data_IF_348517174687
#
_entry.id   IF_348517174687
#
_cell.length_a   1.000
_cell.length_b   1.000
_cell.length_c   1.000
_cell.angle_alpha   90.00
_cell.angle_beta   90.00
_cell.angle_gamma   90.00
#
_symmetry.space_group_name_H-M   'P 1'
#
loop_
_entity.id
_entity.type
_entity.pdbx_description
1 polymer ?
#
# COMPACT_ATOMS: atom_id res chain seq x y z
N UNK A 1 16.92 -22.63 -10.75
CA UNK A 1 16.19 -21.37 -10.37
C UNK A 1 16.71 -20.61 -9.28
N UNK A 2 17.92 -21.13 -8.85
CA UNK A 2 18.11 -20.44 -7.50
C UNK A 2 19.51 -20.10 -7.58
N UNK A 3 20.63 -19.65 -8.68
CA UNK A 3 21.46 -19.70 -9.14
C UNK A 3 21.92 -18.19 -9.10
N UNK A 4 21.34 -17.44 -8.95
CA UNK A 4 21.86 -16.20 -9.46
C UNK A 4 21.28 -15.20 -8.59
N UNK A 5 20.40 -15.09 -7.11
CA UNK A 5 20.20 -14.51 -6.62
C UNK A 5 21.05 -13.77 -5.92
N UNK A 6 22.34 -14.10 -5.29
CA UNK A 6 23.72 -13.46 -4.78
C UNK A 6 24.24 -12.62 -5.88
N UNK A 7 24.16 -12.67 -7.05
CA UNK A 7 24.63 -11.95 -8.42
C UNK A 7 23.87 -10.61 -8.14
N UNK A 8 22.42 -10.42 -8.07
CA UNK A 8 21.66 -9.98 -8.46
C UNK A 8 21.12 -8.85 -7.08
N UNK A 9 21.62 -9.35 -6.25
CA UNK A 9 21.96 -8.53 -4.89
C UNK A 9 22.95 -7.86 -4.69
N UNK A 10 24.07 -8.10 -5.28
CA UNK A 10 25.22 -7.37 -5.57
C UNK A 10 25.13 -6.19 -6.14
N UNK A 11 24.54 -6.79 -7.36
CA UNK A 11 24.43 -5.78 -8.58
C UNK A 11 23.55 -4.70 -7.81
N UNK A 12 22.63 -4.73 -6.94
CA UNK A 12 21.70 -3.79 -6.44
C UNK A 12 22.24 -2.99 -5.61
N UNK A 13 23.55 -3.42 -4.84
CA UNK A 13 23.74 -2.67 -3.85
C UNK A 13 25.06 -1.77 -4.60
N UNK A 14 25.30 -2.22 -5.99
CA UNK A 14 26.30 -1.58 -6.60
C UNK A 14 26.42 -0.29 -7.20
N UNK A 15 25.13 0.22 -7.48
CA UNK A 15 24.50 1.27 -7.99
C UNK A 15 24.78 1.24 -9.83
N UNK A 16 25.61 -0.07 -10.31
CA UNK A 16 25.86 -0.12 -11.45
C UNK A 16 24.81 -0.45 -12.80
N UNK A 17 23.89 -0.07 -13.17
CA UNK A 17 22.33 -0.43 -14.05
C UNK A 17 22.97 -0.09 -15.11
N UNK A 18 24.00 -0.65 -15.72
CA UNK A 18 24.55 -0.67 -17.44
C UNK A 18 22.96 -1.32 -18.55
N UNK A 19 23.16 -0.68 -19.62
CA UNK A 19 22.25 -1.06 -20.73
C UNK A 19 21.51 -2.51 -21.10
N UNK A 20 22.82 -3.80 -20.81
CA UNK A 20 22.89 -4.72 -21.22
C UNK A 20 21.35 -6.02 -20.22
N UNK A 21 21.36 -4.69 -18.72
CA UNK A 21 20.55 -6.32 -17.88
C UNK A 21 19.30 -5.58 -17.76
N UNK A 22 18.67 -4.48 -18.57
CA UNK A 22 17.14 -4.17 -18.72
C UNK A 22 16.21 -5.21 -19.43
N UNK A 23 17.28 -6.63 -19.86
CA UNK A 23 16.38 -7.35 -21.24
C UNK A 23 16.18 -8.08 -19.93
N UNK A 24 16.39 -8.92 -18.55
CA UNK A 24 15.85 -9.65 -17.75
C UNK A 24 15.72 -9.61 -16.27
N UNK A 25 15.23 -8.62 -16.13
CA UNK A 25 14.57 -8.33 -14.68
C UNK A 25 13.52 -9.42 -15.35
N UNK A 26 12.80 -10.15 -14.73
CA UNK A 26 11.17 -10.58 -15.63
C UNK A 26 10.27 -9.36 -15.07
N UNK A 27 9.83 -8.75 -16.13
CA UNK A 27 8.70 -7.64 -15.93
C UNK A 27 7.64 -8.00 -15.25
N UNK A 28 7.71 -9.27 -15.22
CA UNK A 28 6.32 -10.12 -14.01
C UNK A 28 6.49 -9.76 -12.83
N UNK A 29 8.18 -9.73 -12.23
CA UNK A 29 8.04 -9.62 -10.63
C UNK A 29 8.43 -7.77 -10.13
N UNK A 30 7.96 -6.88 -11.41
CA UNK A 30 7.85 -5.34 -10.84
C UNK A 30 7.08 -4.93 -11.38
N UNK A 31 6.44 -5.71 -12.62
CA UNK A 31 5.91 -4.78 -13.71
C UNK A 31 6.64 -4.14 -14.77
N UNK A 32 6.09 -3.25 -15.64
CA UNK A 32 7.07 -3.08 -16.73
C UNK A 32 7.71 -2.06 -15.92
N UNK A 33 8.99 -2.22 -15.55
CA UNK A 33 10.09 -0.97 -15.34
C UNK A 33 10.83 -0.05 -16.11
N UNK A 34 10.31 -0.36 -17.62
CA UNK A 34 10.53 0.85 -19.03
C UNK A 34 9.47 1.59 -18.62
N UNK A 35 8.64 1.55 -18.15
CA UNK A 35 7.29 2.57 -18.06
C UNK A 35 8.01 3.53 -17.62
N UNK A 36 7.95 4.88 -18.50
CA UNK A 36 8.19 6.26 -17.45
C UNK A 36 7.42 6.32 -15.97
N UNK A 37 6.27 5.82 -15.99
CA UNK A 37 5.64 5.58 -14.80
C UNK A 37 6.12 4.92 -13.46
N UNK A 38 6.65 3.96 -13.93
CA UNK A 38 7.69 2.94 -13.28
C UNK A 38 8.23 3.79 -11.62
N UNK A 39 8.41 3.42 -10.52
CA UNK A 39 8.73 4.13 -9.47
C UNK A 39 10.06 4.22 -9.98
N UNK A 40 10.79 3.19 -10.53
CA UNK A 40 11.94 3.29 -11.12
C UNK A 40 13.03 4.08 -12.34
N UNK A 41 11.58 4.36 -13.23
CA UNK A 41 11.83 5.55 -14.08
C UNK A 41 12.25 6.68 -13.65
N UNK A 42 11.96 7.15 -12.13
CA UNK A 42 12.46 8.62 -11.67
C UNK A 42 13.51 8.76 -10.52
N UNK A 43 13.84 9.63 -10.11
CA UNK A 43 13.98 9.52 -8.76
C UNK A 43 13.08 10.18 -7.71
N UNK A 44 13.70 9.44 -6.54
CA UNK A 44 13.12 9.63 -5.48
C UNK A 44 13.16 11.16 -5.23
N UNK A 45 12.19 11.76 -4.60
CA UNK A 45 12.44 13.48 -3.69
C UNK A 45 13.34 12.79 -2.81
N UNK A 46 14.41 14.06 -2.37
CA UNK A 46 15.12 14.26 -1.77
C UNK A 46 15.00 15.39 -0.49
N UNK A 47 14.04 15.44 0.44
CA UNK A 47 13.23 16.01 1.40
C UNK A 47 14.32 16.68 2.15
N UNK A 48 15.58 16.57 1.81
CA UNK A 48 16.65 16.65 2.86
C UNK A 48 17.14 16.37 4.49
N UNK A 49 15.69 15.55 4.41
CA UNK A 49 15.06 14.84 6.02
C UNK A 49 14.79 13.79 5.85
N UNK A 50 14.36 12.99 6.57
CA UNK A 50 13.33 11.58 6.66
C UNK A 50 12.02 11.55 6.87
N UNK A 51 11.52 11.75 5.51
CA UNK A 51 9.54 11.35 6.48
C UNK A 51 9.20 10.89 7.91
N UNK A 52 8.38 11.26 8.03
CA UNK A 52 7.93 10.96 8.85
C UNK A 52 7.13 10.00 8.77
N UNK A 53 6.31 9.17 9.69
CA UNK A 53 4.99 7.95 9.15
C UNK A 53 3.91 8.89 8.79
N UNK A 54 3.67 9.00 9.51
CA UNK A 54 2.20 10.39 8.73
C UNK A 54 2.69 11.56 8.08
N UNK A 55 3.22 11.55 7.77
CA UNK A 55 4.16 12.81 6.54
C UNK A 55 3.36 11.50 5.13
N UNK A 56 4.18 10.35 5.47
CA UNK A 56 4.28 9.42 3.91
C UNK A 56 2.60 8.90 3.82
N UNK A 57 2.16 8.43 5.13
CA UNK A 57 0.60 7.93 4.82
C UNK A 57 -0.47 9.14 4.45
N UNK A 58 -0.21 10.41 4.55
CA UNK A 58 -1.07 11.77 4.26
C UNK A 58 -0.23 11.90 2.77
N UNK A 59 0.32 11.47 2.08
CA UNK A 59 0.94 12.06 1.12
C UNK A 59 1.08 10.99 0.22
N UNK A 60 0.38 9.63 0.33
CA UNK A 60 0.03 8.75 -0.09
C UNK A 60 -1.69 8.64 -0.75
N UNK A 61 -2.43 8.95 0.84
CA UNK A 61 -3.66 9.24 0.80
C UNK A 61 -4.23 10.33 -0.58
N UNK A 62 -3.61 11.59 -0.64
CA UNK A 62 -3.51 12.17 -1.76
C UNK A 62 -3.12 12.15 -2.96
N UNK A 63 -2.57 11.16 -3.01
CA UNK A 63 -2.51 10.64 -4.88
C UNK A 63 -3.70 9.55 -4.84
N UNK A 64 -4.29 8.78 -3.80
CA UNK A 64 -5.38 8.02 -4.06
C UNK A 64 -6.68 8.72 -3.60
N UNK A 65 -6.87 9.76 -3.28
CA UNK A 65 -7.87 10.73 -2.87
C UNK A 65 -8.77 10.91 -4.54
N UNK A 66 -10.24 10.83 -4.44
CA UNK A 66 -11.04 10.70 -5.56
C UNK A 66 -11.12 12.40 -5.75
N UNK A 67 -10.86 13.09 -4.04
CA UNK A 67 -11.03 14.67 -4.68
C UNK A 67 -10.17 15.19 -5.37
N UNK A 68 -8.79 14.69 -5.42
CA UNK A 68 -7.71 15.25 -5.96
C UNK A 68 -7.40 15.03 -6.96
N UNK A 69 -7.78 13.54 -7.32
CA UNK A 69 -7.35 12.93 -8.31
C UNK A 69 -8.92 12.08 -8.98
N UNK A 70 -9.59 12.93 -9.86
CA UNK A 70 -11.23 12.42 -10.17
C UNK A 70 -11.14 11.14 -10.40
N UNK A 71 -10.00 10.75 -12.03
CA UNK A 71 -10.21 9.33 -12.53
C UNK A 71 -8.93 8.46 -12.02
N UNK A 72 -7.98 9.12 -11.62
CA UNK A 72 -6.80 8.62 -11.26
C UNK A 72 -7.22 7.65 -9.94
N UNK A 73 -7.15 8.70 -8.98
CA UNK A 73 -7.28 8.32 -7.48
C UNK A 73 -7.99 6.95 -7.52
N UNK A 74 -9.24 6.77 -7.60
CA UNK A 74 -9.99 5.60 -7.75
C UNK A 74 -9.30 4.02 -8.03
N UNK A 75 -8.79 4.23 -9.54
CA UNK A 75 -7.76 3.58 -9.66
C UNK A 75 -6.42 2.98 -9.28
N UNK A 76 -5.70 4.23 -8.45
CA UNK A 76 -4.38 4.25 -7.40
C UNK A 76 -5.22 2.95 -6.69
N UNK A 77 -6.57 3.39 -5.92
CA UNK A 77 -6.93 2.99 -4.45
C UNK A 77 -7.00 1.76 -4.59
N UNK A 78 -7.88 1.16 -5.60
CA UNK A 78 -8.08 -0.23 -5.62
C UNK A 78 -7.02 -1.11 -5.91
N UNK A 79 -6.12 -0.59 -7.21
CA UNK A 79 -4.84 -1.22 -7.08
C UNK A 79 -4.33 -1.27 -6.00
N UNK A 80 -4.04 -0.17 -4.53
CA UNK A 80 -3.45 -0.57 -3.74
C UNK A 80 -3.81 -1.75 -2.99
N UNK A 81 -5.47 -1.70 -2.88
CA UNK A 81 -6.20 -2.54 -2.14
C UNK A 81 -5.43 -4.36 -2.59
N UNK A 82 -6.03 -4.37 -4.48
CA UNK A 82 -4.90 -5.75 -4.78
C UNK A 82 -3.64 -5.78 -4.04
N UNK A 83 -3.09 -4.87 -4.40
CA UNK A 83 -1.66 -5.22 -3.99
C UNK A 83 -1.19 -5.21 -2.43
N UNK A 84 -2.74 -5.09 -1.70
CA UNK A 84 -2.12 -5.12 -0.20
C UNK A 84 -3.03 -7.04 -0.05
N UNK A 85 -3.75 -7.21 -1.07
CA UNK A 85 -3.69 -8.52 -0.78
C UNK A 85 -3.03 -9.81 -1.18
N UNK A 86 -2.42 -9.39 -2.46
CA UNK A 86 -1.66 -9.96 -3.02
C UNK A 86 -0.22 -10.12 -2.47
N UNK A 87 0.01 -9.03 -1.11
CA UNK A 87 1.57 -9.09 -0.52
C UNK A 87 1.27 -9.95 0.89
N UNK A 88 -0.30 -10.27 1.05
CA UNK A 88 -0.42 -11.27 1.75
C UNK A 88 -1.12 -12.31 1.75
N UNK A 89 -0.54 -12.92 0.84
CA UNK A 89 -0.58 -14.14 0.12
C UNK A 89 -2.40 -14.83 -0.40
N UNK A 90 -3.00 -13.58 -0.40
CA UNK A 90 -4.41 -13.62 -0.85
C UNK A 90 -4.51 -13.13 -2.26
N UNK A 91 -5.18 -14.38 -3.22
CA UNK A 91 -5.50 -14.47 -4.54
C UNK A 91 -7.42 -14.19 -4.39
N UNK A 92 -7.81 -14.18 -3.12
CA UNK A 92 -9.85 -13.84 -3.53
C UNK A 92 -9.30 -12.59 -2.78
N UNK A 93 -9.68 -11.55 -3.69
CA UNK A 93 -10.22 -10.21 -3.06
C UNK A 93 -11.83 -10.47 -2.22
N UNK A 94 -11.31 -10.62 -1.09
CA UNK A 94 -13.06 -10.72 -0.13
C UNK A 94 -14.09 -9.50 -0.57
N UNK A 95 -13.05 -8.19 -0.80
CA UNK A 95 -13.97 -6.73 -1.09
C UNK A 95 -14.26 -6.84 -2.58
N UNK A 96 -15.60 -6.99 -3.08
CA UNK A 96 -15.56 -6.57 -4.37
C UNK A 96 -15.03 -4.84 -4.52
N UNK A 97 -14.20 -4.92 -5.64
CA UNK A 97 -13.19 -3.63 -6.02
C UNK A 97 -13.63 -2.85 -7.09
N UNK A 98 -15.07 -3.27 -8.07
CA UNK A 98 -16.02 -2.84 -8.93
C UNK A 98 -16.42 -1.59 -8.66
N UNK A 99 -16.98 -1.26 -7.33
CA UNK A 99 -17.64 -0.41 -6.99
C UNK A 99 -16.43 1.38 -6.69
N UNK A 100 -15.71 0.60 -6.66
CA UNK A 100 -14.38 1.45 -6.55
C UNK A 100 -14.34 2.60 -7.79
N UNK A 101 -14.68 1.77 -8.80
CA UNK A 101 -13.97 1.90 -10.45
C UNK A 101 -15.57 2.64 -10.80
N UNK A 102 -16.52 2.09 -10.67
CA UNK A 102 -17.77 2.37 -11.19
C UNK A 102 -18.75 3.72 -10.72
N UNK A 103 -18.79 3.57 -9.08
CA UNK A 103 -19.87 5.17 -8.77
C UNK A 103 -18.99 6.07 -8.62
N UNK A 104 -18.71 7.17 -9.02
CA UNK A 104 -17.96 8.56 -8.89
C UNK A 104 -18.85 9.03 -7.61
N UNK A 105 -17.95 9.61 -6.70
CA UNK A 105 -18.45 10.01 -5.01
C UNK A 105 -18.67 9.11 -3.73
N UNK A 106 -18.59 7.42 -4.59
CA UNK A 106 -18.40 6.73 -3.31
C UNK A 106 -17.76 6.18 -2.40
N UNK A 107 -16.44 6.41 -3.18
CA UNK A 107 -14.74 6.11 -2.11
C UNK A 107 -15.01 7.79 -1.51
N UNK A 108 -14.13 7.35 -0.08
CA UNK A 108 -13.25 8.06 0.64
C UNK A 108 -12.21 7.39 1.01
N UNK A 109 -10.79 8.26 1.13
CA UNK A 109 -9.74 7.62 0.99
C UNK A 109 -9.11 8.96 2.49
N UNK A 110 -8.95 8.67 3.33
CA UNK A 110 -8.12 9.11 4.54
C UNK A 110 -6.63 9.04 5.42
N UNK A 111 -6.05 9.77 5.21
CA UNK A 111 -5.07 9.98 6.60
C UNK A 111 -5.39 10.34 7.55
N UNK A 112 -4.16 9.43 9.06
CA UNK A 112 -4.86 9.94 10.24
C UNK A 112 -6.56 9.91 10.59
N UNK A 113 -7.27 9.08 9.95
CA UNK A 113 -8.81 8.96 10.38
C UNK A 113 -8.84 8.57 12.40
N UNK A 114 -9.37 9.83 12.93
CA UNK A 114 -10.07 9.67 13.99
C UNK A 114 -11.13 8.71 14.52
N UNK A 115 -11.01 7.93 15.55
CA UNK A 115 -11.91 6.94 16.19
C UNK A 115 -11.75 7.08 17.67
N UNK A 116 -12.40 8.01 18.37
CA UNK A 116 -12.34 8.39 19.58
C UNK A 116 -11.37 9.19 19.69
N UNK A 117 -10.40 8.48 20.87
CA UNK A 117 -8.70 9.11 21.23
C UNK A 117 -7.65 8.72 20.23
N UNK A 118 -7.82 7.63 19.17
CA UNK A 118 -7.30 7.25 18.48
C UNK A 118 -7.41 7.73 17.21
N UNK A 119 -6.08 7.22 16.21
CA UNK A 119 -5.75 7.53 14.94
C UNK A 119 -5.66 6.19 14.04
N UNK A 120 -6.07 5.66 13.28
CA UNK A 120 -5.44 5.36 12.08
C UNK A 120 -4.86 5.76 10.84
N UNK A 121 -3.76 5.41 10.56
CA UNK A 121 -2.82 5.89 9.67
C UNK A 121 -3.59 6.02 8.05
N UNK A 122 -3.96 4.91 7.69
CA UNK A 122 -4.94 5.28 6.73
C UNK A 122 -6.56 3.92 6.70
N UNK A 123 -7.40 4.93 5.99
CA UNK A 123 -8.86 4.45 6.15
C UNK A 123 -9.02 4.73 4.50
N UNK A 124 -9.84 3.27 3.89
CA UNK A 124 -9.92 3.45 2.43
C UNK A 124 -11.39 3.00 2.69
N UNK A 125 -12.33 3.46 2.29
CA UNK A 125 -14.07 3.23 2.54
C UNK A 125 -14.64 3.56 0.99
N UNK A 126 -15.63 2.04 0.78
CA UNK A 126 -16.47 2.33 -0.29
C UNK A 126 -18.05 2.01 -0.14
N UNK A 127 -19.07 2.06 -0.72
CA UNK A 127 -19.99 1.44 -0.56
C UNK A 127 -20.60 0.77 -2.46
N UNK A 128 -20.85 -0.41 -2.16
CA UNK A 128 -20.93 -1.55 -3.11
C UNK A 128 -22.15 -1.33 -4.09
N UNK A 129 -23.41 -0.26 -3.64
CA UNK A 129 -24.40 0.82 -4.40
C UNK A 129 -24.59 2.07 -3.74
N UNK A 130 -25.62 2.45 -4.10
CA UNK A 130 -26.16 4.02 -3.57
C UNK A 130 -26.39 3.63 -1.96
N UNK A 131 -26.99 2.95 -1.63
CA UNK A 131 -27.24 2.86 -0.72
C UNK A 131 -26.01 3.23 0.51
N UNK A 132 -26.05 3.73 1.64
CA UNK A 132 -25.15 3.94 2.84
C UNK A 132 -25.29 3.01 4.23
N UNK A 133 -25.51 1.88 3.56
CA UNK A 133 -25.98 1.21 5.12
C UNK A 133 -24.74 0.14 5.05
N UNK A 134 -24.79 -0.95 6.27
CA UNK A 134 -23.69 -1.38 6.95
C UNK A 134 -23.47 -2.40 6.25
N UNK A 135 -24.51 -2.98 5.22
CA UNK A 135 -24.08 -4.22 4.36
C UNK A 135 -23.52 -3.96 3.25
N UNK A 136 -23.40 -2.71 2.29
CA UNK A 136 -23.19 -2.39 1.46
C UNK A 136 -22.10 -1.61 1.39
N UNK A 137 -21.38 -1.06 2.91
CA UNK A 137 -20.34 -0.24 2.93
C UNK A 137 -18.98 -1.44 3.31
N UNK A 138 -18.25 -0.83 2.50
CA UNK A 138 -16.80 -1.89 2.44
C UNK A 138 -15.57 -0.81 2.72
N UNK A 139 -14.74 -1.60 4.08
CA UNK A 139 -13.70 -0.43 4.89
C UNK A 139 -12.36 -1.35 4.43
N UNK A 140 -11.28 -0.77 4.26
CA UNK A 140 -9.77 -1.09 4.39
C UNK A 140 -9.41 -0.27 5.90
N UNK A 141 -8.85 -0.87 6.82
CA UNK A 141 -8.03 -0.22 7.53
C UNK A 141 -6.62 -0.44 7.19
N UNK A 142 -5.66 0.42 7.22
CA UNK A 142 -3.79 0.28 7.19
C UNK A 142 -3.29 0.74 8.24
N UNK A 143 -2.46 -0.05 9.32
CA UNK A 143 -1.80 0.66 10.25
C UNK A 143 -0.32 0.61 9.39
N UNK A 144 0.25 1.78 9.51
CA UNK A 144 1.86 1.49 8.88
C UNK A 144 2.52 2.06 9.79
N UNK A 145 3.80 1.00 9.81
CA UNK A 145 5.14 1.22 10.74
C UNK A 145 6.26 0.80 10.08
N UNK A 146 7.17 1.73 9.87
CA UNK A 146 8.49 2.17 9.52
C UNK A 146 9.53 1.71 10.79
N UNK A 147 9.29 2.26 11.61
CA UNK A 147 10.55 2.00 13.09
C UNK A 147 9.64 1.34 14.27
N UNK A 148 8.64 2.52 14.58
CA UNK A 148 7.54 2.27 15.92
C UNK A 148 6.83 0.98 16.21
N UNK A 149 6.97 0.60 17.29
CA UNK A 149 6.58 -0.65 17.73
C UNK A 149 4.62 -0.45 17.79
N UNK A 150 3.81 -1.43 17.24
CA UNK A 150 2.49 -1.65 17.73
C UNK A 150 1.95 -1.39 18.93
N UNK A 151 1.28 -0.54 19.60
CA UNK A 151 0.62 -0.68 20.84
C UNK A 151 -0.16 -1.80 20.99
N UNK A 152 0.02 -2.59 21.97
CA UNK A 152 -1.27 -3.54 22.57
C UNK A 152 -2.39 -3.07 22.11
N UNK A 153 -2.81 -2.05 22.50
CA UNK A 153 -4.48 -1.64 22.52
C UNK A 153 -4.97 -0.94 21.08
N UNK A 154 -4.23 -0.88 20.31
CA UNK A 154 -4.62 -0.18 19.14
C UNK A 154 -5.33 -0.76 17.83
N UNK A 155 -4.42 -2.24 17.89
CA UNK A 155 -5.26 -3.16 16.59
C UNK A 155 -6.73 -3.61 17.39
N UNK A 156 -6.85 -3.90 18.47
CA UNK A 156 -8.41 -4.57 18.75
C UNK A 156 -9.07 -3.48 18.70
N UNK A 157 -8.91 -2.04 18.91
CA UNK A 157 -9.82 -1.25 19.10
C UNK A 157 -10.15 -0.83 17.47
N UNK A 158 -9.04 -0.21 16.34
CA UNK A 158 -9.29 -0.44 15.04
C UNK A 158 -10.25 -1.36 14.55
N UNK A 159 -9.96 -2.75 14.59
CA UNK A 159 -11.25 -3.85 14.40
C UNK A 159 -12.34 -3.71 14.73
N UNK A 160 -13.02 -2.77 16.14
CA UNK A 160 -14.36 -3.19 16.87
C UNK A 160 -14.27 -1.86 16.28
N UNK A 161 -14.02 -0.55 15.82
CA UNK A 161 -14.26 0.26 14.65
C UNK A 161 -14.84 -0.26 13.90
N UNK A 162 -14.36 -1.29 12.70
CA UNK A 162 -14.61 -1.90 11.39
C UNK A 162 -15.39 -2.65 11.86
N UNK A 163 -15.84 -3.02 12.58
CA UNK A 163 -17.19 -4.34 12.85
C UNK A 163 -18.46 -3.05 13.07
N UNK A 164 -17.81 -2.12 13.88
CA UNK A 164 -19.09 -1.22 14.27
C UNK A 164 -19.25 -0.69 12.67
N UNK A 165 -18.59 -0.05 11.88
CA UNK A 165 -18.58 0.47 10.38
C UNK A 165 -19.70 -0.09 9.30
N UNK A 166 -19.46 -1.65 9.20
CA UNK A 166 -19.45 -2.41 8.26
C UNK A 166 -19.84 -3.72 8.41
N UNK A 167 -20.85 -4.22 7.72
CA UNK A 167 -21.33 -5.90 7.58
C UNK A 167 -20.28 -6.81 8.17
N UNK A 168 -20.65 -8.06 8.80
CA UNK A 168 -19.59 -9.09 8.65
C UNK A 168 -19.16 -9.81 7.34
N UNK A 169 -17.45 -9.45 7.01
CA UNK A 169 -16.64 -9.82 5.88
C UNK A 169 -16.78 -8.07 5.13
N UNK A 170 -17.42 -7.42 5.72
CA UNK A 170 -17.37 -6.65 4.80
C UNK A 170 -15.97 -5.13 5.46
N UNK A 171 -15.09 -6.02 6.12
CA UNK A 171 -13.53 -4.96 6.08
C UNK A 171 -12.54 -6.06 6.07
N UNK A 172 -11.48 -5.37 5.74
CA UNK A 172 -10.00 -5.93 6.07
C UNK A 172 -9.33 -4.75 7.35
N UNK A 173 -8.24 -5.58 7.51
CA UNK A 173 -7.13 -4.85 8.40
C UNK A 173 -5.85 -5.24 7.86
N UNK A 174 -4.66 -4.67 7.37
CA UNK A 174 -3.76 -4.53 7.18
C UNK A 174 -2.80 -3.90 8.08
N UNK A 175 -1.89 -4.71 8.49
CA UNK A 175 -0.18 -4.04 9.29
C UNK A 175 0.68 -3.99 8.34
N UNK A 176 1.04 -2.91 7.51
CA UNK A 176 1.73 -2.52 6.67
C UNK A 176 3.17 -2.09 7.44
N UNK A 177 4.60 -2.99 7.48
CA UNK A 177 5.46 -3.11 8.40
C UNK A 177 6.93 -3.11 7.08
N UNK A 178 7.67 -1.93 7.62
CA UNK A 178 9.54 -2.42 7.11
C UNK A 178 9.49 -3.71 7.28
N UNK A 179 9.70 -4.20 8.34
CA UNK A 179 10.26 -5.59 8.50
C UNK A 179 9.35 -6.71 9.14
N UNK A 180 8.98 -7.75 9.08
CA UNK A 180 8.52 -8.89 10.43
C UNK A 180 9.65 -9.40 11.50
N UNK A 181 9.28 -8.93 12.22
CA UNK A 181 10.38 -9.31 13.48
C UNK A 181 9.44 -10.16 14.42
N UNK A 182 9.93 -11.08 15.26
CA UNK A 182 9.80 -12.13 16.48
C UNK A 182 8.59 -10.96 16.79
N UNK A 183 9.43 -10.22 17.92
CA UNK A 183 7.87 -9.10 18.35
C UNK A 183 6.49 -8.64 17.51
N UNK A 184 7.03 -8.25 16.32
CA UNK A 184 5.67 -7.90 15.54
C UNK A 184 4.82 -9.45 15.60
N UNK A 185 5.49 -10.87 14.98
CA UNK A 185 4.86 -12.29 15.08
C UNK A 185 3.93 -12.09 16.54
N UNK A 186 4.57 -11.99 17.47
CA UNK A 186 3.99 -11.98 18.73
C UNK A 186 2.83 -10.94 18.95
N UNK A 187 2.61 -9.51 18.48
CA UNK A 187 1.64 -9.00 18.21
C UNK A 187 0.79 -8.92 17.40
N UNK A 188 0.94 -10.03 16.33
CA UNK A 188 -0.13 -10.46 15.30
C UNK A 188 -1.03 -11.38 16.19
N UNK A 189 -0.13 -12.23 16.26
CA UNK A 189 -0.75 -13.83 16.77
C UNK A 189 -1.58 -13.46 18.00
N UNK A 190 -1.68 -12.41 18.67
CA UNK A 190 -2.82 -11.90 19.13
C UNK A 190 -3.70 -10.86 18.92
N UNK A 191 -3.79 -10.97 17.70
CA UNK A 191 -4.56 -9.91 16.56
C UNK A 191 -4.92 -10.51 15.12
N UNK A 192 -5.30 -11.84 15.28
CA UNK A 192 -5.30 -12.40 14.01
C UNK A 192 -5.95 -12.38 12.72
N UNK A 193 -6.64 -10.97 12.88
CA UNK A 193 -7.49 -10.67 11.80
C UNK A 193 -6.74 -9.70 11.02
N UNK A 194 -5.75 -9.32 11.29
CA UNK A 194 -4.76 -8.44 11.00
C UNK A 194 -3.70 -9.08 9.68
N UNK A 195 -4.14 -8.84 8.80
CA UNK A 195 -3.02 -9.42 7.64
C UNK A 195 -1.46 -8.58 7.86
N UNK A 196 -0.21 -9.15 8.21
CA UNK A 196 0.71 -8.55 8.30
C UNK A 196 1.51 -8.40 7.24
N UNK A 197 1.87 -7.51 6.22
CA UNK A 197 2.26 -6.90 5.15
C UNK A 197 4.06 -6.20 5.06
N UNK A 198 4.42 -6.32 4.38
CA UNK A 198 5.40 -5.36 4.42
C UNK A 198 5.39 -4.47 3.37
N UNK A 199 6.19 -3.14 3.24
CA UNK A 199 6.25 -1.98 2.86
C UNK A 199 6.91 -2.51 0.84
N UNK A 200 7.89 -3.17 0.93
CA UNK A 200 8.65 -3.49 -0.47
C UNK A 200 7.74 -4.97 -1.16
N UNK A 201 7.02 -5.71 -0.26
CA UNK A 201 6.44 -6.27 -1.21
C UNK A 201 4.69 -5.58 -1.40
N UNK A 202 4.29 -5.04 -0.82
CA UNK A 202 3.04 -4.19 -1.23
C UNK A 202 3.29 -3.01 -2.66
N UNK A 203 4.79 -2.22 -2.10
CA UNK A 203 5.17 -1.45 -3.32
C UNK A 203 5.55 -2.35 -4.46
N UNK A 204 6.37 -3.51 -4.53
CA UNK A 204 6.47 -4.52 -5.62
C UNK A 204 4.94 -5.05 -6.10
N UNK A 205 3.61 -5.49 -5.36
CA UNK A 205 2.38 -5.69 -6.15
C UNK A 205 2.13 -4.57 -6.59
N UNK A 206 1.76 -3.16 -6.08
CA UNK A 206 1.84 -2.15 -6.68
C UNK A 206 1.72 -1.42 -8.15
N UNK A 207 3.57 -1.32 -8.30
CA UNK A 207 3.84 -1.39 -9.76
C UNK A 207 3.60 -2.34 -10.85
N UNK A 208 3.05 -3.53 -10.60
CA UNK A 208 2.31 -4.59 -11.24
C UNK A 208 0.95 -3.78 -11.31
N UNK A 209 0.13 -3.54 -10.46
CA UNK A 209 -1.26 -2.91 -10.30
C UNK A 209 -1.51 -1.96 -11.37
N UNK A 210 -0.40 -1.17 -11.60
CA UNK A 210 -0.37 0.51 -12.09
C UNK A 210 -0.09 0.25 -13.62
N UNK A 211 0.16 -0.53 -13.86
CA UNK A 211 0.73 -1.13 -15.44
C UNK A 211 -0.69 -0.74 -16.67
N UNK A 212 -1.69 -0.31 -15.71
CA UNK A 212 -2.83 0.38 -16.76
C UNK A 212 -3.24 1.43 -16.42
N UNK A 213 -3.06 2.42 -15.83
CA UNK A 213 -2.52 3.04 -15.08
C UNK A 213 -2.89 4.49 -16.01
N UNK A 214 -4.08 5.61 -16.30
CA UNK A 214 -3.86 6.95 -16.99
C UNK A 214 -2.77 7.55 -16.96
N UNK A 215 -2.16 8.59 -17.34
CA UNK A 215 -0.88 9.12 -17.41
C UNK A 215 -1.29 10.61 -16.19
N UNK A 216 -2.41 10.96 -16.16
CA UNK A 216 -2.72 11.97 -14.88
C UNK A 216 -1.70 11.87 -13.17
N UNK A 217 -0.30 12.93 -13.36
CA UNK A 217 -0.18 12.91 -12.01
C UNK A 217 0.76 11.67 -11.64
N UNK A 218 1.16 11.29 -13.03
CA UNK A 218 1.87 10.05 -12.60
C UNK A 218 3.17 10.11 -12.34
N UNK A 219 3.63 11.03 -12.86
CA UNK A 219 5.54 11.16 -12.46
C UNK A 219 6.06 11.87 -10.91
N UNK A 220 4.95 12.29 -10.22
CA UNK A 220 4.97 12.67 -8.62
C UNK A 220 4.55 11.66 -7.92
N UNK A 221 3.60 10.75 -8.34
CA UNK A 221 2.44 9.72 -7.80
C UNK A 221 4.66 8.62 -7.69
N UNK A 222 4.85 8.32 -8.85
CA UNK A 222 6.23 7.61 -8.98
C UNK A 222 7.42 7.97 -8.23
N UNK A 223 7.63 9.48 -8.18
CA UNK A 223 8.24 9.57 -7.39
C UNK A 223 8.54 9.73 -5.78
N UNK A 224 6.81 9.99 -5.27
CA UNK A 224 6.54 9.08 -3.76
C UNK A 224 6.85 7.47 -3.79
N UNK A 225 6.47 6.86 -4.79
CA UNK A 225 6.31 5.28 -4.53
C UNK A 225 7.78 5.13 -4.30
N UNK A 226 8.91 5.84 -5.53
CA UNK A 226 10.51 5.58 -5.37
C UNK A 226 10.93 6.10 -4.28
N UNK A 227 10.43 7.53 -3.48
CA UNK A 227 11.10 7.86 -2.38
C UNK A 227 10.60 6.48 -0.74
N UNK A 228 9.58 6.32 -1.27
CA UNK A 228 8.80 5.36 0.00
C UNK A 228 9.67 4.10 -0.25
N UNK A 229 9.80 3.43 -1.87
CA UNK A 229 10.69 2.20 -1.67
C UNK A 229 12.68 2.45 -1.16
N UNK A 230 13.04 3.60 -1.44
CA UNK A 230 14.01 4.28 -1.04
C UNK A 230 13.85 4.24 0.89
N UNK A 231 13.07 4.73 1.16
CA UNK A 231 12.98 4.47 2.52
C UNK A 231 12.58 3.21 3.31
N UNK A 232 12.19 2.23 3.04
CA UNK A 232 11.89 0.68 3.27
C UNK A 232 13.21 -0.04 2.87
N UNK A 233 14.07 0.14 1.96
CA UNK A 233 15.21 -0.25 1.40
C UNK A 233 16.44 0.13 2.87
N UNK A 234 16.68 1.25 2.95
CA UNK A 234 18.06 1.50 3.73
C UNK A 234 17.43 1.43 5.20
N UNK A 235 16.59 0.94 5.49
CA UNK A 235 16.37 0.43 6.92
C UNK A 235 16.79 -1.16 7.11
N UNK A 236 17.45 -2.18 6.23
CA UNK A 236 17.83 -3.23 6.37
C UNK A 236 19.33 -3.57 7.02
N UNK A 237 19.61 -2.72 7.86
CA UNK A 237 21.00 -2.66 8.00
C UNK A 237 20.90 -3.49 9.41
#
# INVERSE_FOLDING_TARGET
MVEHLPVLNQAALDSDWGPAYLSIVPASLYGDVSARRHAFAVEGLNWGIRLSEPQVTSALVNFLSPTVFTDAGPRRCAALVRALYRAAGRMDERLRLDPLLATPGTLEVAAERRTGDRRIDIAIEWFDGPTTDKTSRRLVLIECKFDHHITSKQLPAYRQYAQRQTAEGGYALFLLLDRLTSRTTRSIARNKDWQPVTWLAVLRYLEQELIQEPDEGVEDFACLRRTIWNMAKNRTF
#
